data_IF_267554068147
#
_entry.id   IF_267554068147
#
_cell.length_a   1.000
_cell.length_b   1.000
_cell.length_c   1.000
_cell.angle_alpha   90.00
_cell.angle_beta   90.00
_cell.angle_gamma   90.00
#
_symmetry.space_group_name_H-M   'P 1'
#
loop_
_entity.id
_entity.type
_entity.pdbx_description
1 polymer ?
#
# COMPACT_ATOMS: atom_id res chain seq x y z
N UNK A 1 24.72 4.84 14.09
CA UNK A 1 23.55 4.07 14.19
C UNK A 1 24.20 3.01 12.93
N UNK A 2 24.13 1.55 13.29
CA UNK A 2 24.09 0.24 12.70
C UNK A 2 23.08 0.51 11.87
N UNK A 3 22.99 0.04 10.42
CA UNK A 3 22.48 0.14 9.61
C UNK A 3 22.14 -1.81 9.36
N UNK A 4 20.46 -2.17 9.97
CA UNK A 4 20.50 -3.88 9.47
C UNK A 4 20.08 -3.96 8.07
N UNK A 5 21.03 -4.42 7.23
CA UNK A 5 20.12 -4.82 6.35
C UNK A 5 18.86 -6.08 5.65
N UNK A 6 18.66 -6.64 6.60
CA UNK A 6 17.20 -6.60 6.65
C UNK A 6 15.83 -6.39 6.53
N UNK A 7 14.82 -6.39 5.48
CA UNK A 7 14.08 -6.00 5.39
C UNK A 7 12.72 -6.40 5.88
N UNK A 8 11.98 -5.75 6.86
CA UNK A 8 11.05 -6.31 7.43
C UNK A 8 9.20 -5.47 6.77
N UNK A 9 8.98 -6.44 6.33
CA UNK A 9 7.37 -5.98 5.55
C UNK A 9 6.47 -5.84 6.54
N UNK A 10 5.69 -4.82 6.24
CA UNK A 10 4.35 -4.52 6.91
C UNK A 10 3.37 -4.27 6.14
N UNK A 11 2.41 -4.72 6.28
CA UNK A 11 1.27 -4.34 5.38
C UNK A 11 -0.01 -3.76 6.92
N UNK A 12 -0.30 -2.55 6.21
CA UNK A 12 -1.89 -1.66 6.93
C UNK A 12 -2.64 -1.26 5.57
N UNK A 13 -4.02 -1.88 6.26
CA UNK A 13 -5.34 -1.54 5.67
C UNK A 13 -5.55 -0.48 6.67
N UNK A 14 -6.24 0.51 5.44
CA UNK A 14 -7.50 1.86 5.33
C UNK A 14 -8.36 1.57 5.47
N UNK A 15 -9.33 2.02 6.09
CA UNK A 15 -11.04 1.97 5.51
C UNK A 15 -11.19 3.09 4.56
N UNK A 16 -10.39 4.13 4.27
CA UNK A 16 -10.91 5.17 3.29
C UNK A 16 -9.47 5.85 2.66
N UNK A 17 -9.47 5.46 1.42
CA UNK A 17 -7.93 6.05 0.07
C UNK A 17 -7.72 7.44 0.94
N UNK A 18 -8.33 7.89 1.73
CA UNK A 18 -7.57 9.49 2.18
C UNK A 18 -6.75 9.49 3.64
N UNK A 19 -7.64 8.26 3.82
CA UNK A 19 -6.40 7.76 4.97
C UNK A 19 -5.39 7.42 5.18
N UNK A 20 -4.80 6.69 3.87
CA UNK A 20 -3.25 6.23 3.79
C UNK A 20 -2.41 7.24 3.46
N UNK A 21 -2.70 8.60 2.97
CA UNK A 21 -2.21 9.66 2.96
C UNK A 21 -1.50 10.52 4.55
N UNK A 22 -3.13 10.40 5.13
CA UNK A 22 -2.99 10.77 6.75
C UNK A 22 -2.06 10.06 7.49
N UNK A 23 -1.93 8.56 7.12
CA UNK A 23 -1.34 7.77 7.87
C UNK A 23 0.45 8.02 7.48
N UNK A 24 0.79 8.13 6.44
CA UNK A 24 2.25 8.74 5.80
C UNK A 24 2.26 9.82 6.56
N UNK A 25 1.65 11.01 6.37
CA UNK A 25 1.88 12.30 6.69
C UNK A 25 2.25 12.05 8.32
N UNK A 26 1.48 11.54 9.32
CA UNK A 26 1.82 10.85 10.66
C UNK A 26 3.19 10.53 10.65
N UNK A 27 3.51 9.76 9.73
CA UNK A 27 4.67 8.57 9.96
C UNK A 27 5.67 9.74 9.44
N UNK A 28 5.58 10.45 8.70
CA UNK A 28 6.53 11.41 8.09
C UNK A 28 6.93 12.77 9.81
N UNK A 29 5.93 13.29 10.62
CA UNK A 29 6.08 13.68 11.42
C UNK A 29 7.15 13.21 12.78
N UNK A 30 7.42 12.07 12.69
CA UNK A 30 8.27 11.37 13.57
C UNK A 30 9.61 11.18 13.31
N UNK A 31 10.09 11.52 14.38
CA UNK A 31 11.54 12.05 14.54
C UNK A 31 12.45 10.55 14.61
N UNK A 32 11.58 9.52 15.20
CA UNK A 32 12.34 8.06 15.19
C UNK A 32 12.25 7.24 13.47
N UNK A 33 11.72 7.66 13.05
CA UNK A 33 11.04 7.17 11.23
C UNK A 33 12.16 8.42 10.45
N UNK A 34 12.67 7.85 9.24
CA UNK A 34 12.89 8.19 8.48
C UNK A 34 12.58 8.18 7.17
N UNK A 35 11.73 8.26 6.05
CA UNK A 35 11.27 8.00 4.81
C UNK A 35 12.51 8.45 3.82
N UNK A 36 12.58 6.62 3.52
CA UNK A 36 13.83 6.76 2.01
C UNK A 36 13.31 6.52 0.91
N UNK A 37 12.19 6.46 0.85
CA UNK A 37 11.47 6.04 -0.58
C UNK A 37 10.08 6.21 -0.27
N UNK A 38 9.74 6.82 -1.30
CA UNK A 38 8.18 6.36 -1.96
C UNK A 38 7.51 6.30 -2.73
N UNK A 39 6.57 5.04 -2.96
CA UNK A 39 6.14 4.86 -4.31
C UNK A 39 4.28 4.50 -4.03
N UNK A 40 4.10 5.71 -4.67
CA UNK A 40 2.71 6.01 -4.82
C UNK A 40 1.88 5.16 -5.95
N UNK A 41 1.27 3.83 -6.05
CA UNK A 41 0.95 3.31 -7.09
C UNK A 41 -0.94 3.22 -6.93
N UNK A 42 -1.16 4.53 -6.14
CA UNK A 42 -2.73 4.84 -6.20
C UNK A 42 -2.35 5.66 -7.10
N UNK A 43 -1.93 6.65 -7.21
CA UNK A 43 -2.17 7.91 -8.34
C UNK A 43 -1.54 7.29 -9.66
N UNK A 44 -0.16 6.60 -9.41
CA UNK A 44 0.07 5.87 -10.45
C UNK A 44 0.01 4.27 -10.40
N UNK A 45 -0.94 3.37 -10.59
CA UNK A 45 -0.70 2.04 -10.74
C UNK A 45 0.16 1.45 -11.60
N UNK A 46 0.38 0.58 -11.13
CA UNK A 46 1.33 -0.56 -11.98
C UNK A 46 0.42 -1.04 -12.73
N UNK A 47 1.05 -1.45 -14.39
CA UNK A 47 0.45 -1.86 -15.31
C UNK A 47 -0.38 -2.98 -15.08
N UNK A 48 -0.04 -3.88 -14.00
CA UNK A 48 -0.93 -4.67 -13.82
C UNK A 48 -2.39 -4.79 -13.33
N UNK A 49 -2.60 -3.33 -12.88
CA UNK A 49 -3.49 -2.75 -11.85
C UNK A 49 -3.10 -2.42 -10.36
N UNK A 50 -2.30 -3.29 -9.91
CA UNK A 50 -2.25 -3.05 -8.43
C UNK A 50 -1.63 -1.77 -7.98
N UNK A 51 -2.21 -1.58 -7.06
CA UNK A 51 -2.88 0.12 -6.15
C UNK A 51 -2.36 0.02 -5.18
N UNK A 52 -1.07 0.13 -4.84
CA UNK A 52 -1.15 0.81 -2.76
C UNK A 52 -0.13 1.74 -3.11
N UNK A 53 0.36 2.17 -1.37
CA UNK A 53 1.14 3.24 -1.30
C UNK A 53 2.11 2.76 -0.13
N UNK A 54 3.54 2.66 -1.19
CA UNK A 54 4.51 2.14 -0.39
C UNK A 54 5.71 3.06 -0.23
N UNK A 55 5.94 2.61 1.21
CA UNK A 55 6.84 3.70 1.88
C UNK A 55 8.52 2.82 2.01
N UNK A 56 9.39 3.07 2.07
CA UNK A 56 10.81 2.41 2.14
C UNK A 56 10.50 3.64 3.67
N UNK A 57 10.97 2.93 4.65
CA UNK A 57 11.31 3.75 6.01
C UNK A 57 13.00 3.08 6.69
N UNK A 58 13.28 3.87 7.40
CA UNK A 58 14.48 3.70 8.35
C UNK A 58 13.79 3.90 9.37
N UNK A 59 13.85 3.07 10.79
CA UNK A 59 12.85 3.48 12.08
C UNK A 59 14.42 2.90 12.96
N UNK A 60 14.54 3.80 13.56
CA UNK A 60 15.26 3.99 14.88
C UNK A 60 14.84 3.23 15.67
N UNK A 61 15.49 2.10 16.26
CA UNK A 61 14.94 1.00 17.65
C UNK A 61 15.94 1.06 18.60
N UNK A 62 15.90 1.07 19.68
CA UNK A 62 16.94 0.96 20.49
C UNK A 62 17.11 -0.90 20.86
N UNK A 63 18.58 -0.65 20.89
CA UNK A 63 18.81 -1.97 21.02
C UNK A 63 20.06 -2.10 21.98
N UNK A 64 20.32 -2.56 22.93
CA UNK A 64 21.06 -2.89 24.09
C UNK A 64 21.32 -1.43 24.51
N UNK A 65 22.42 -0.94 24.11
CA UNK A 65 22.77 0.56 24.76
C UNK A 65 23.24 1.60 23.47
N UNK A 66 22.58 1.02 22.51
CA UNK A 66 23.44 1.64 20.93
C UNK A 66 21.52 1.13 20.31
N UNK A 67 21.39 2.06 19.41
CA UNK A 67 20.29 2.55 18.57
C UNK A 67 20.75 2.34 16.83
N UNK A 68 19.65 1.33 16.39
CA UNK A 68 19.73 0.48 15.26
C UNK A 68 19.07 1.56 14.48
N UNK A 69 19.18 1.21 12.93
CA UNK A 69 18.26 1.94 12.33
C UNK A 69 18.07 0.71 11.22
N UNK A 70 16.56 0.01 11.43
CA UNK A 70 15.85 -1.12 11.10
C UNK A 70 14.98 -0.60 9.89
N UNK A 71 15.30 -1.52 8.43
CA UNK A 71 14.48 -1.06 7.04
C UNK A 71 13.16 -1.68 7.31
N UNK A 72 12.48 -0.93 6.62
CA UNK A 72 11.18 -1.34 6.64
C UNK A 72 10.13 -0.82 5.27
N UNK A 73 9.55 -2.17 4.90
CA UNK A 73 8.75 -1.70 3.93
C UNK A 73 7.53 -1.86 4.05
N UNK A 74 6.74 -0.33 3.89
CA UNK A 74 4.87 -0.05 4.96
C UNK A 74 4.17 -0.01 3.26
N UNK A 75 3.46 -0.79 3.00
CA UNK A 75 2.46 -0.86 2.15
C UNK A 75 1.30 -0.53 2.65
N UNK A 76 0.61 0.37 2.27
CA UNK A 76 -0.77 1.16 2.97
C UNK A 76 -1.75 0.65 1.46
N UNK A 77 -2.64 0.19 2.10
CA UNK A 77 -4.12 0.00 0.82
C UNK A 77 -5.38 0.05 1.64
N UNK A 78 -6.39 -0.01 0.68
CA UNK A 78 -7.46 0.26 1.15
C UNK A 78 -8.58 -1.29 0.99
N UNK A 79 -9.44 -1.55 1.90
CA UNK A 79 -9.97 -2.35 2.11
C UNK A 79 -10.24 -3.24 0.25
N UNK A 80 -9.85 -2.56 -0.20
CA UNK A 80 -10.76 -3.10 -1.92
C UNK A 80 -9.24 -3.38 -2.44
N UNK A 81 -8.54 -2.51 -2.33
CA UNK A 81 -6.76 -2.38 -3.02
C UNK A 81 -6.29 -3.94 -2.30
N UNK A 82 -6.48 -4.56 -1.05
CA UNK A 82 -5.99 -5.54 -0.62
C UNK A 82 -6.63 -6.64 -0.63
N UNK A 83 -8.31 -6.91 -1.27
CA UNK A 83 -8.55 -7.73 -1.77
C UNK A 83 -8.47 -7.89 -2.91
N UNK A 84 -8.22 -7.25 -4.41
CA UNK A 84 -7.92 -7.17 -5.40
C UNK A 84 -6.25 -8.33 -5.77
N UNK A 85 -5.43 -7.53 -4.74
CA UNK A 85 -4.10 -8.10 -4.79
C UNK A 85 -3.86 -9.19 -4.30
N UNK A 86 -4.87 -9.73 -3.23
CA UNK A 86 -4.60 -11.21 -2.58
C UNK A 86 -5.58 -12.14 -3.70
N UNK A 87 -6.38 -11.79 -4.81
CA UNK A 87 -6.91 -12.95 -5.90
C UNK A 87 -6.28 -12.56 -6.82
N UNK A 88 -5.27 -11.77 -7.19
CA UNK A 88 -4.56 -11.22 -8.28
C UNK A 88 -3.39 -12.27 -8.13
N UNK A 89 -2.90 -12.32 -6.99
CA UNK A 89 -1.41 -13.33 -6.20
C UNK A 89 -1.90 -14.39 -7.05
N UNK A 90 -3.29 -15.14 -6.61
CA UNK A 90 -3.86 -16.33 -6.15
C UNK A 90 -4.18 -16.95 -7.65
N UNK A 91 -4.68 -15.87 -8.49
CA UNK A 91 -4.76 -16.35 -9.94
C UNK A 91 -4.02 -16.24 -11.01
N UNK A 92 -2.73 -15.53 -10.41
CA UNK A 92 -1.32 -15.25 -11.26
C UNK A 92 -0.72 -16.92 -11.22
N UNK A 93 -1.00 -17.35 -9.55
CA UNK A 93 -0.14 -18.54 -9.48
C UNK A 93 -0.74 -19.31 -9.46
N UNK A 94 -2.08 -20.01 -9.86
CA UNK A 94 -2.62 -21.03 -10.55
C UNK A 94 -2.83 -20.99 -11.90
N UNK A 95 -2.98 -19.77 -12.95
CA UNK A 95 -3.12 -20.05 -14.42
C UNK A 95 -1.98 -20.11 -14.92
N UNK A 96 -1.86 -21.43 -16.24
CA UNK A 96 -0.41 -21.01 -16.90
C UNK A 96 -0.34 -19.86 -17.51
N UNK A 97 0.21 -20.28 -18.73
CA UNK A 97 0.86 -19.06 -19.41
C UNK A 97 -0.18 -18.73 -20.64
N UNK A 98 -1.15 -19.72 -20.54
CA UNK A 98 -2.23 -19.91 -21.99
C UNK A 98 -3.57 -18.62 -20.66
N UNK A 99 -3.78 -17.91 -21.85
CA UNK A 99 -4.52 -16.74 -21.60
C UNK A 99 -4.23 -15.65 -21.12
N UNK A 100 -2.61 -15.41 -20.29
CA UNK A 100 -2.52 -14.38 -19.36
C UNK A 100 -2.65 -13.40 -19.71
N UNK A 101 -2.47 -12.46 -21.16
CA UNK A 101 -2.93 -11.37 -21.55
C UNK A 101 -4.02 -11.01 -21.18
N UNK A 102 -5.44 -12.15 -21.70
CA UNK A 102 -6.87 -11.82 -20.94
C UNK A 102 -7.34 -11.88 -19.79
N UNK A 103 -6.78 -12.70 -19.00
CA UNK A 103 -6.98 -12.72 -17.47
C UNK A 103 -6.05 -11.07 -17.17
N UNK A 104 -5.03 -10.91 -17.21
CA UNK A 104 -4.68 -9.51 -17.15
C UNK A 104 -5.27 -8.28 -17.27
N UNK A 105 -6.01 -8.40 -18.78
CA UNK A 105 -7.31 -7.36 -18.85
C UNK A 105 -7.94 -7.37 -18.17
N UNK A 106 -9.15 -8.10 -17.35
CA UNK A 106 -9.75 -8.49 -16.29
C UNK A 106 -9.17 -7.94 -15.53
N UNK A 107 -8.33 -8.39 -14.96
CA UNK A 107 -7.63 -7.89 -13.41
C UNK A 107 -7.40 -6.21 -13.51
N UNK A 108 -7.15 -5.85 -14.56
CA UNK A 108 -7.03 -4.23 -15.02
C UNK A 108 -8.06 -3.38 -14.33
N UNK A 109 -9.35 -4.21 -15.09
CA UNK A 109 -10.24 -3.60 -15.41
C UNK A 109 -11.32 -3.65 -13.77
N UNK A 110 -11.07 -4.67 -13.07
CA UNK A 110 -11.45 -4.91 -11.21
C UNK A 110 -10.89 -4.18 -10.85
N UNK A 111 -9.11 -3.84 -11.36
CA UNK A 111 -8.80 -2.93 -10.55
C UNK A 111 -9.48 -0.93 -11.01
N UNK A 112 -9.83 -0.93 -11.61
CA UNK A 112 -10.17 0.29 -12.15
C UNK A 112 -11.95 0.66 -11.39
N UNK A 113 -12.43 -0.80 -11.40
CA UNK A 113 -13.89 -0.67 -10.69
C UNK A 113 -13.60 -0.19 -8.79
N UNK A 114 -12.50 -0.88 -8.71
CA UNK A 114 -12.02 -0.72 -7.02
C UNK A 114 -11.87 0.47 -7.12
N UNK A 115 -10.97 1.47 -7.84
CA UNK A 115 -10.67 2.54 -7.34
C UNK A 115 -12.00 2.96 -7.69
N UNK A 116 -12.45 3.35 -8.47
CA UNK A 116 -13.80 4.15 -8.93
C UNK A 116 -14.80 3.65 -7.43
N UNK A 117 -14.67 2.10 -6.53
CA UNK A 117 -15.76 2.20 -5.20
C UNK A 117 -15.23 2.72 -4.50
N UNK A 118 -13.67 2.89 -4.04
CA UNK A 118 -12.79 3.75 -3.30
C UNK A 118 -13.28 5.18 -3.09
N UNK A 119 -13.27 5.87 -4.14
CA UNK A 119 -13.51 7.10 -4.15
C UNK A 119 -15.57 7.47 -3.88
N UNK A 120 -15.93 6.43 -4.15
CA UNK A 120 -16.90 6.67 -4.09
C UNK A 120 -17.66 6.30 -2.10
N UNK A 121 -16.71 5.23 -2.02
CA UNK A 121 -17.22 5.27 -0.50
C UNK A 121 -16.25 6.68 0.37
N UNK A 122 -15.30 7.26 -0.30
CA UNK A 122 -15.07 8.40 0.18
C UNK A 122 -15.67 9.48 0.18
N UNK A 123 -16.76 9.47 -0.89
CA UNK A 123 -17.55 10.39 -1.21
C UNK A 123 -18.86 10.27 -0.20
N UNK A 124 -19.56 9.33 0.00
CA UNK A 124 -20.16 8.94 1.22
C UNK A 124 -20.06 9.24 2.45
N UNK A 125 -18.86 8.75 2.77
CA UNK A 125 -18.47 9.62 4.02
C UNK A 125 -18.15 11.18 4.76
N UNK A 126 -17.36 11.96 3.40
CA UNK A 126 -17.71 12.94 3.19
C UNK A 126 -19.09 13.69 3.14
N UNK A 127 -19.94 13.10 2.70
CA UNK A 127 -21.39 13.48 2.53
C UNK A 127 -22.16 13.05 3.91
N UNK A 128 -21.24 12.27 5.09
CA UNK A 128 -22.43 11.94 6.23
C UNK A 128 -21.58 13.15 7.38
N UNK A 129 -20.28 13.62 7.08
CA UNK A 129 -19.41 14.29 8.19
C UNK A 129 -20.24 16.02 7.96
N UNK A 130 -20.86 16.15 6.86
CA UNK A 130 -21.23 17.58 6.61
C UNK A 130 -22.19 17.61 6.97
N UNK A 131 -23.43 16.69 7.68
CA UNK A 131 -24.99 16.35 8.14
C UNK A 131 -25.04 17.09 9.66
#
# INVERSE_FOLDING_TARGET
LEKINDLIGVRAVCSYVDDIYKVAELIEKQQDIRIIKTKDYIKEPKKSGYQSLHLILEVAMPFQNESQWIKVELQLRTAAMDYWANLDHQLRYKRGQKQAAVINEELQRCASVISELDQKMLDIRKKIDRI
#
